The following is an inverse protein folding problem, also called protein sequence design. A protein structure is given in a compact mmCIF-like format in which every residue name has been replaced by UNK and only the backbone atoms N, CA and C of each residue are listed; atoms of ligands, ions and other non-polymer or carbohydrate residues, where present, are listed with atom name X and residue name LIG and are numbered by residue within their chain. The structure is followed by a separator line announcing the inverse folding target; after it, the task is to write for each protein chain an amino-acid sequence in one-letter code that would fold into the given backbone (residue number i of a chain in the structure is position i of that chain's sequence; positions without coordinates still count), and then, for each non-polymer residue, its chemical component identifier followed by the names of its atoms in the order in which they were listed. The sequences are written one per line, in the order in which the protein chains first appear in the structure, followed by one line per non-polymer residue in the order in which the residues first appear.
data_IF_294727859721
#
_entry.id   IF_294727859721
#
_cell.length_a   1.000
_cell.length_b   1.000
_cell.length_c   1.000
_cell.angle_alpha   90.00
_cell.angle_beta   90.00
_cell.angle_gamma   90.00
#
_symmetry.space_group_name_H-M   'P 1'
#
loop_
_entity.id
_entity.type
_entity.pdbx_description
1 polymer ?
#
# COMPACT_ATOMS: atom_id res chain seq x y z
N UNK A 1 -1.05 1.38 -13.73
CA UNK A 1 -1.63 1.82 -12.45
C UNK A 1 -3.02 2.39 -12.63
N UNK A 2 -3.93 1.87 -11.82
CA UNK A 2 -5.21 2.48 -11.61
C UNK A 2 -5.43 2.59 -10.11
N UNK A 3 -6.49 3.25 -9.70
CA UNK A 3 -6.81 3.31 -8.28
C UNK A 3 -7.50 2.02 -7.87
N UNK A 4 -7.43 1.02 -8.76
CA UNK A 4 -7.92 -0.30 -8.46
C UNK A 4 -6.76 -1.25 -8.28
N UNK A 5 -5.65 -0.88 -8.89
CA UNK A 5 -4.40 -1.60 -8.73
C UNK A 5 -3.97 -1.49 -7.27
N UNK A 6 -4.05 -0.28 -6.73
CA UNK A 6 -3.77 -0.03 -5.32
C UNK A 6 -4.77 -0.76 -4.43
N UNK A 7 -5.98 -0.93 -4.92
CA UNK A 7 -6.98 -1.67 -4.18
C UNK A 7 -6.53 -3.10 -3.98
N UNK A 8 -5.97 -3.71 -5.00
CA UNK A 8 -5.48 -5.08 -4.84
C UNK A 8 -4.30 -5.15 -3.88
N UNK A 9 -3.79 -3.99 -3.51
CA UNK A 9 -2.81 -3.87 -2.45
C UNK A 9 -3.53 -3.78 -1.11
N UNK A 10 -4.22 -2.66 -0.89
CA UNK A 10 -4.77 -2.35 0.41
C UNK A 10 -6.05 -3.11 0.73
N UNK A 11 -6.84 -3.46 -0.29
CA UNK A 11 -8.10 -4.16 -0.05
C UNK A 11 -7.84 -5.55 0.52
N UNK A 12 -6.72 -6.13 0.13
CA UNK A 12 -6.33 -7.44 0.62
C UNK A 12 -5.82 -7.33 2.05
N UNK A 13 -5.05 -6.29 2.30
CA UNK A 13 -4.45 -6.08 3.60
C UNK A 13 -5.45 -5.56 4.62
N UNK A 14 -6.51 -4.92 4.14
CA UNK A 14 -7.58 -4.41 5.01
C UNK A 14 -8.06 -5.47 6.01
N UNK A 15 -8.09 -6.73 5.57
CA UNK A 15 -8.55 -7.81 6.43
C UNK A 15 -7.52 -8.21 7.49
N UNK A 16 -6.61 -7.29 7.73
CA UNK A 16 -5.66 -7.37 8.82
C UNK A 16 -5.39 -5.95 9.30
N UNK A 17 -5.23 -5.09 8.31
CA UNK A 17 -5.04 -3.67 8.49
C UNK A 17 -6.13 -3.08 9.39
N UNK A 18 -7.38 -3.45 9.11
CA UNK A 18 -8.52 -2.99 9.88
C UNK A 18 -8.79 -3.96 11.03
N UNK A 19 -8.93 -5.23 10.68
CA UNK A 19 -9.14 -6.29 11.64
C UNK A 19 -8.02 -7.32 11.53
N UNK A 20 -7.05 -7.23 12.42
CA UNK A 20 -5.84 -8.03 12.33
C UNK A 20 -6.05 -9.51 12.57
N UNK A 21 -6.57 -10.21 11.57
CA UNK A 21 -6.71 -11.65 11.65
C UNK A 21 -5.42 -12.36 11.28
N UNK A 22 -4.92 -12.08 10.09
CA UNK A 22 -3.69 -12.68 9.59
C UNK A 22 -3.30 -12.04 8.27
N UNK A 23 -2.01 -12.02 7.95
CA UNK A 23 -1.55 -11.49 6.68
C UNK A 23 -1.44 -12.62 5.64
N UNK A 24 -2.35 -12.60 4.67
CA UNK A 24 -2.35 -13.56 3.57
C UNK A 24 -1.27 -13.25 2.53
N UNK A 25 -0.88 -14.25 1.72
CA UNK A 25 0.06 -14.05 0.61
C UNK A 25 -0.55 -13.22 -0.52
N UNK A 26 -1.76 -12.75 -0.27
CA UNK A 26 -2.51 -11.95 -1.22
C UNK A 26 -2.19 -10.49 -0.97
N UNK A 27 -2.43 -10.09 0.27
CA UNK A 27 -2.06 -8.77 0.76
C UNK A 27 -0.61 -8.49 0.42
N UNK A 28 0.29 -9.40 0.82
CA UNK A 28 1.71 -9.26 0.52
C UNK A 28 1.92 -9.03 -0.97
N UNK A 29 1.38 -9.93 -1.78
CA UNK A 29 1.57 -9.86 -3.22
C UNK A 29 1.10 -8.52 -3.79
N UNK A 30 -0.07 -8.06 -3.37
CA UNK A 30 -0.58 -6.79 -3.87
C UNK A 30 0.27 -5.62 -3.44
N UNK A 31 0.72 -5.65 -2.19
CA UNK A 31 1.62 -4.62 -1.68
C UNK A 31 2.91 -4.60 -2.48
N UNK A 32 3.56 -5.75 -2.57
CA UNK A 32 4.81 -5.87 -3.29
C UNK A 32 4.61 -5.53 -4.76
N UNK A 33 3.39 -5.75 -5.25
CA UNK A 33 3.05 -5.44 -6.63
C UNK A 33 3.08 -3.93 -6.85
N UNK A 34 2.32 -3.19 -6.05
CA UNK A 34 2.27 -1.75 -6.15
C UNK A 34 3.64 -1.11 -5.89
N UNK A 35 4.49 -1.82 -5.16
CA UNK A 35 5.78 -1.28 -4.78
C UNK A 35 6.88 -1.66 -5.75
N UNK A 36 6.96 -2.93 -6.09
CA UNK A 36 8.03 -3.42 -6.98
C UNK A 36 7.52 -3.64 -8.39
N UNK A 37 6.37 -4.28 -8.51
CA UNK A 37 5.83 -4.63 -9.82
C UNK A 37 5.11 -3.44 -10.47
N UNK A 38 5.16 -2.28 -9.82
CA UNK A 38 4.65 -1.06 -10.42
C UNK A 38 5.44 -0.76 -11.69
N UNK A 39 6.76 -0.71 -11.53
CA UNK A 39 7.73 -0.62 -12.63
C UNK A 39 7.86 0.81 -13.17
N UNK A 40 6.75 1.39 -13.62
CA UNK A 40 6.82 2.65 -14.34
C UNK A 40 6.78 3.84 -13.40
N UNK A 41 7.14 5.00 -13.92
CA UNK A 41 7.09 6.25 -13.17
C UNK A 41 5.66 6.58 -12.80
N UNK A 42 4.75 6.41 -13.76
CA UNK A 42 3.34 6.65 -13.53
C UNK A 42 2.80 5.63 -12.53
N UNK A 43 3.42 4.46 -12.51
CA UNK A 43 3.02 3.41 -11.59
C UNK A 43 3.65 3.60 -10.22
N UNK A 44 4.41 4.68 -10.06
CA UNK A 44 5.01 5.01 -8.77
C UNK A 44 4.39 6.27 -8.19
N UNK A 45 4.44 7.35 -8.95
CA UNK A 45 3.97 8.63 -8.46
C UNK A 45 2.45 8.66 -8.39
N UNK A 46 1.79 8.14 -9.42
CA UNK A 46 0.33 8.12 -9.46
C UNK A 46 -0.21 7.07 -8.51
N UNK A 47 0.53 5.97 -8.32
CA UNK A 47 0.08 4.89 -7.46
C UNK A 47 -0.01 5.38 -6.02
N UNK A 48 0.93 6.23 -5.63
CA UNK A 48 0.92 6.82 -4.30
C UNK A 48 -0.25 7.79 -4.18
N UNK A 49 -0.55 8.49 -5.26
CA UNK A 49 -1.67 9.42 -5.30
C UNK A 49 -3.02 8.69 -5.21
N UNK A 50 -3.00 7.37 -5.25
CA UNK A 50 -4.21 6.58 -4.99
C UNK A 50 -4.15 5.99 -3.59
N UNK A 51 -2.94 5.67 -3.16
CA UNK A 51 -2.70 5.12 -1.83
C UNK A 51 -3.26 6.04 -0.76
N UNK A 52 -3.25 7.34 -1.06
CA UNK A 52 -3.74 8.37 -0.16
C UNK A 52 -5.20 8.14 0.24
N UNK A 53 -6.08 7.90 -0.75
CA UNK A 53 -7.49 7.71 -0.45
C UNK A 53 -7.80 6.26 -0.11
N UNK A 54 -6.95 5.36 -0.57
CA UNK A 54 -7.11 3.96 -0.22
C UNK A 54 -6.78 3.75 1.25
N UNK A 55 -5.72 4.40 1.71
CA UNK A 55 -5.38 4.43 3.13
C UNK A 55 -6.17 5.54 3.82
N UNK A 56 -7.01 6.21 3.05
CA UNK A 56 -7.90 7.21 3.58
C UNK A 56 -9.30 6.65 3.73
N UNK A 57 -9.51 5.46 3.16
CA UNK A 57 -10.79 4.78 3.24
C UNK A 57 -10.88 4.00 4.55
N UNK A 58 -9.82 4.11 5.33
CA UNK A 58 -9.68 3.43 6.61
C UNK A 58 -10.82 3.76 7.58
N UNK A 59 -11.80 2.88 7.65
CA UNK A 59 -12.91 3.02 8.57
C UNK A 59 -12.80 1.98 9.68
N UNK A 60 -12.35 2.41 10.85
CA UNK A 60 -12.10 1.50 11.94
C UNK A 60 -10.80 0.76 11.76
N UNK A 61 -9.85 1.43 11.14
CA UNK A 61 -8.57 0.82 10.78
C UNK A 61 -7.60 0.80 11.97
N UNK A 62 -6.44 0.22 11.77
CA UNK A 62 -5.37 0.25 12.75
C UNK A 62 -4.08 0.76 12.11
N UNK A 63 -3.60 1.93 12.55
CA UNK A 63 -2.42 2.58 11.97
C UNK A 63 -1.15 1.77 12.18
N UNK A 64 -1.11 1.02 13.28
CA UNK A 64 0.02 0.16 13.58
C UNK A 64 0.21 -0.92 12.52
N UNK A 65 -0.88 -1.30 11.87
CA UNK A 65 -0.83 -2.31 10.83
C UNK A 65 -0.40 -1.70 9.50
N UNK A 66 -0.50 -0.38 9.39
CA UNK A 66 -0.15 0.32 8.16
C UNK A 66 1.35 0.24 7.90
N UNK A 67 2.13 0.31 8.96
CA UNK A 67 3.58 0.21 8.85
C UNK A 67 4.00 -1.26 8.84
N UNK A 68 3.14 -2.11 9.37
CA UNK A 68 3.39 -3.54 9.36
C UNK A 68 3.13 -4.11 7.97
N UNK A 69 2.22 -3.45 7.26
CA UNK A 69 1.79 -3.84 5.93
C UNK A 69 2.97 -4.15 4.99
N UNK A 70 3.91 -3.20 4.76
CA UNK A 70 5.05 -3.43 3.89
C UNK A 70 6.04 -4.43 4.50
N UNK A 71 6.13 -4.42 5.82
CA UNK A 71 7.09 -5.26 6.51
C UNK A 71 6.77 -6.74 6.39
N UNK A 72 5.48 -7.08 6.43
CA UNK A 72 5.07 -8.48 6.40
C UNK A 72 5.31 -9.12 5.04
N UNK A 73 5.30 -8.32 3.97
CA UNK A 73 5.56 -8.87 2.65
C UNK A 73 7.06 -8.91 2.35
N UNK A 74 7.80 -8.01 2.98
CA UNK A 74 9.23 -7.96 2.76
C UNK A 74 9.59 -6.89 1.76
N UNK A 75 8.98 -5.73 1.90
CA UNK A 75 9.23 -4.61 1.01
C UNK A 75 9.52 -3.33 1.79
N UNK A 76 10.77 -3.16 2.19
CA UNK A 76 11.20 -1.96 2.88
C UNK A 76 11.42 -0.82 1.88
N UNK A 77 10.34 -0.10 1.61
CA UNK A 77 10.38 0.99 0.65
C UNK A 77 10.86 2.29 1.30
N UNK A 78 11.46 3.20 0.48
CA UNK A 78 11.94 4.50 0.96
C UNK A 78 10.78 5.38 1.45
N UNK A 79 9.82 5.61 0.56
CA UNK A 79 8.57 6.28 0.93
C UNK A 79 7.76 5.36 1.83
N UNK A 80 6.73 5.88 2.48
CA UNK A 80 5.97 5.07 3.42
C UNK A 80 4.51 4.97 3.04
N UNK A 81 3.76 4.27 3.89
CA UNK A 81 2.34 4.05 3.71
C UNK A 81 1.55 5.26 4.25
N UNK A 82 2.29 6.33 4.53
CA UNK A 82 1.70 7.55 5.01
C UNK A 82 0.82 8.19 3.95
N UNK A 83 -0.32 8.71 4.37
CA UNK A 83 -1.27 9.33 3.46
C UNK A 83 -0.71 10.61 2.84
N UNK A 84 0.37 11.13 3.42
CA UNK A 84 1.00 12.33 2.91
C UNK A 84 2.52 12.15 2.87
N UNK A 85 2.96 11.03 2.30
CA UNK A 85 4.40 10.75 2.20
C UNK A 85 5.02 11.47 1.00
N UNK A 86 4.22 12.32 0.34
CA UNK A 86 4.64 13.07 -0.85
C UNK A 86 4.95 12.13 -2.01
N UNK A 87 4.09 12.15 -3.01
CA UNK A 87 4.10 11.14 -4.05
C UNK A 87 4.80 11.60 -5.34
N UNK A 88 5.22 12.85 -5.39
CA UNK A 88 5.85 13.36 -6.61
C UNK A 88 7.37 13.37 -6.52
N UNK A 89 7.90 13.55 -5.32
CA UNK A 89 9.35 13.64 -5.14
C UNK A 89 9.95 12.26 -4.85
N UNK A 90 9.16 11.22 -5.08
CA UNK A 90 9.63 9.85 -4.93
C UNK A 90 10.40 9.42 -6.17
N UNK A 91 10.07 10.06 -7.29
CA UNK A 91 10.62 9.76 -8.60
C UNK A 91 10.13 8.42 -9.12
#
# INVERSE_FOLDING_TARGET
MTCGQVQGNLAQCIGFLQKGGVVPPSCCTGVKNILNSSRTTADRRAVCSCLKAAAGAVRGINPNNAEALPGKCGVNIPYKISTSTNCNSIN
#
